data_IF_411128943462
#
_entry.id   IF_411128943462
#
_cell.length_a   1.000
_cell.length_b   1.000
_cell.length_c   1.000
_cell.angle_alpha   90.00
_cell.angle_beta   90.00
_cell.angle_gamma   90.00
#
_symmetry.space_group_name_H-M   'P 1'
#
loop_
_entity.id
_entity.type
_entity.pdbx_description
1 polymer ?
#
# COMPACT_ATOMS: atom_id res chain seq x y z
N UNK A 1 -26.67 20.15 6.77
CA UNK A 1 -25.48 18.64 6.31
C UNK A 1 -24.75 18.09 7.73
N UNK A 2 -25.41 17.16 7.50
CA UNK A 2 -24.77 16.24 8.66
C UNK A 2 -23.34 15.35 8.41
N UNK A 3 -22.19 15.40 8.55
CA UNK A 3 -20.95 14.56 8.48
C UNK A 3 -21.03 13.12 8.81
N UNK A 4 -21.15 12.70 7.24
CA UNK A 4 -21.52 10.73 6.93
C UNK A 4 -20.09 10.48 8.49
N UNK A 5 -20.58 9.80 9.44
CA UNK A 5 -19.47 9.13 9.91
C UNK A 5 -19.08 8.01 9.24
N UNK A 6 -18.17 7.79 8.66
CA UNK A 6 -17.03 6.54 8.25
C UNK A 6 -17.15 5.96 9.52
N UNK A 7 -17.71 4.36 9.66
CA UNK A 7 -17.14 3.58 10.61
C UNK A 7 -16.30 3.07 10.35
N UNK A 8 -14.94 2.85 11.35
CA UNK A 8 -13.58 2.35 10.91
C UNK A 8 -13.81 0.72 10.71
N UNK A 9 -12.82 0.27 9.73
CA UNK A 9 -12.48 -0.51 9.16
C UNK A 9 -12.73 -1.89 9.65
N UNK A 10 -12.56 -1.98 10.83
CA UNK A 10 -12.13 -3.12 11.95
C UNK A 10 -14.08 -3.14 12.53
N UNK A 11 -15.05 -2.72 12.38
CA UNK A 11 -16.03 -2.53 12.86
C UNK A 11 -16.91 -3.75 12.33
N UNK A 12 -16.58 -3.85 10.36
CA UNK A 12 -16.76 -4.64 9.38
C UNK A 12 -16.57 -5.89 10.12
N UNK A 13 -15.38 -6.45 10.92
CA UNK A 13 -14.86 -7.85 11.03
C UNK A 13 -15.73 -8.71 12.12
N UNK A 14 -16.55 -7.94 13.00
CA UNK A 14 -17.32 -8.79 13.57
C UNK A 14 -18.84 -9.20 13.20
N UNK A 15 -19.08 -8.66 12.14
CA UNK A 15 -20.72 -9.03 11.60
C UNK A 15 -19.96 -10.48 10.68
N UNK A 16 -20.75 -11.88 11.06
CA UNK A 16 -20.33 -12.74 10.56
C UNK A 16 -21.37 -12.76 9.15
N UNK A 17 -20.47 -14.40 8.17
CA UNK A 17 -20.93 -14.48 7.17
C UNK A 17 -22.10 -14.54 7.12
N UNK A 18 -23.40 -13.65 6.37
CA UNK A 18 -24.74 -13.36 6.19
C UNK A 18 -24.57 -13.84 4.50
N UNK A 19 -24.84 -15.22 4.19
CA UNK A 19 -25.65 -15.77 3.32
C UNK A 19 -25.24 -15.03 1.62
N UNK A 20 -24.65 -15.58 1.26
CA UNK A 20 -23.63 -15.78 0.05
C UNK A 20 -23.52 -16.93 -0.08
N UNK A 21 -23.96 -18.22 0.18
CA UNK A 21 -23.26 -19.48 -0.18
C UNK A 21 -24.07 -20.09 -0.68
N UNK A 22 -25.49 -20.03 -1.20
CA UNK A 22 -26.02 -21.01 -1.68
C UNK A 22 -25.65 -21.06 -3.57
N UNK A 23 -25.10 -20.12 -4.20
CA UNK A 23 -24.89 -20.22 -5.25
C UNK A 23 -23.29 -20.31 -5.87
N UNK A 24 -22.23 -20.47 -5.01
CA UNK A 24 -21.19 -20.57 -5.00
C UNK A 24 -20.81 -22.29 -5.50
N UNK A 25 -21.92 -22.92 -4.62
CA UNK A 25 -21.85 -24.32 -4.64
C UNK A 25 -21.71 -25.23 -6.06
N UNK A 26 -22.30 -24.08 -6.80
CA UNK A 26 -22.54 -24.97 -7.92
C UNK A 26 -21.54 -25.05 -9.26
N UNK A 27 -20.97 -23.41 -8.92
CA UNK A 27 -19.53 -23.44 -9.77
C UNK A 27 -18.04 -24.05 -9.60
N UNK A 28 -17.48 -24.05 -10.81
CA UNK A 28 -16.41 -25.45 -11.10
C UNK A 28 -15.26 -24.32 -9.75
N UNK A 29 -14.11 -24.96 -9.85
CA UNK A 29 -13.21 -24.10 -9.14
C UNK A 29 -12.88 -22.72 -9.88
N UNK A 30 -13.01 -22.74 -10.59
CA UNK A 30 -12.35 -21.68 -11.98
C UNK A 30 -13.36 -20.95 -12.18
N UNK A 31 -14.34 -21.10 -11.99
CA UNK A 31 -15.57 -20.38 -11.93
C UNK A 31 -15.66 -19.40 -10.79
N UNK A 32 -15.62 -20.01 -9.19
CA UNK A 32 -15.26 -19.84 -8.41
C UNK A 32 -14.31 -18.57 -7.99
N UNK A 33 -13.18 -19.09 -8.45
CA UNK A 33 -11.87 -18.16 -8.31
C UNK A 33 -12.73 -16.64 -9.52
N UNK A 34 -13.00 -16.76 -10.53
CA UNK A 34 -13.58 -15.48 -11.85
C UNK A 34 -14.39 -14.80 -10.54
N UNK A 35 -15.68 -15.00 -10.14
CA UNK A 35 -16.32 -14.63 -9.36
C UNK A 35 -15.90 -13.98 -8.12
N UNK A 36 -14.82 -14.67 -7.20
CA UNK A 36 -14.11 -14.00 -6.13
C UNK A 36 -13.40 -12.67 -6.37
N UNK A 37 -12.62 -12.82 -7.70
CA UNK A 37 -11.46 -11.41 -7.77
C UNK A 37 -12.09 -10.98 -8.81
N UNK A 38 -13.10 -10.47 -9.00
CA UNK A 38 -14.06 -9.70 -9.74
C UNK A 38 -14.18 -7.74 -8.98
N UNK A 39 -13.20 -7.40 -9.17
CA UNK A 39 -13.45 -5.70 -8.27
C UNK A 39 -13.97 -4.77 -9.74
N UNK A 40 -14.77 -3.92 -8.68
CA UNK A 40 -15.13 -2.63 -9.68
C UNK A 40 -14.60 -1.40 -9.56
N UNK A 41 -13.70 -1.20 -10.90
CA UNK A 41 -12.93 -0.25 -10.33
C UNK A 41 -13.26 1.46 -10.60
N UNK A 42 -14.86 1.57 -10.66
CA UNK A 42 -15.21 2.78 -10.56
C UNK A 42 -15.56 3.21 -8.85
N UNK A 43 -15.54 2.17 -7.95
CA UNK A 43 -15.77 1.97 -6.53
C UNK A 43 -14.49 2.24 -6.10
N UNK A 44 -13.29 1.59 -6.33
CA UNK A 44 -12.12 1.70 -6.04
C UNK A 44 -11.79 3.60 -6.36
N UNK A 45 -12.11 3.94 -7.37
CA UNK A 45 -11.81 5.17 -8.13
C UNK A 45 -12.08 6.55 -7.18
N UNK A 46 -13.75 5.81 -6.93
CA UNK A 46 -14.64 6.82 -6.03
C UNK A 46 -14.01 6.79 -4.59
N UNK A 47 -13.45 5.32 -3.71
CA UNK A 47 -12.97 5.83 -2.34
C UNK A 47 -11.59 6.04 -2.62
N UNK A 48 -10.79 6.10 -3.35
CA UNK A 48 -9.44 7.15 -3.17
C UNK A 48 -9.81 8.74 -3.71
N UNK A 49 -10.56 8.97 -4.11
CA UNK A 49 -11.12 10.14 -4.74
C UNK A 49 -11.72 10.85 -3.49
N UNK A 50 -12.09 10.20 -2.86
CA UNK A 50 -12.61 10.68 -1.25
C UNK A 50 -11.92 10.93 -0.17
N UNK A 51 -10.81 9.83 -0.37
CA UNK A 51 -10.08 9.58 0.64
C UNK A 51 -8.52 11.06 0.60
N UNK A 52 -8.90 11.51 -0.67
CA UNK A 52 -7.61 12.85 -0.87
C UNK A 52 -8.24 13.94 -0.37
N UNK A 53 -9.33 13.88 0.05
CA UNK A 53 -9.34 15.37 0.45
C UNK A 53 -9.09 15.25 2.15
N UNK A 54 -8.40 14.47 2.84
CA UNK A 54 -8.39 14.47 4.38
C UNK A 54 -6.71 15.68 3.70
N UNK A 55 -6.79 16.63 4.58
CA UNK A 55 -5.62 17.51 3.74
C UNK A 55 -4.18 17.10 4.26
N UNK A 56 -3.61 15.66 4.84
CA UNK A 56 -2.42 15.02 5.15
C UNK A 56 -2.67 13.86 4.52
N UNK A 57 -2.61 13.78 3.38
CA UNK A 57 -2.13 12.55 2.67
C UNK A 57 -0.90 12.26 2.51
N UNK A 58 0.07 12.11 3.77
CA UNK A 58 1.63 11.73 3.99
C UNK A 58 1.46 10.05 4.17
N UNK A 59 -0.22 9.81 5.25
CA UNK A 59 -0.21 8.47 5.16
C UNK A 59 -1.37 8.11 4.87
N UNK A 60 -2.32 8.26 4.66
CA UNK A 60 -4.05 8.44 4.20
C UNK A 60 -4.37 7.09 5.72
N UNK A 61 -3.70 6.17 5.38
CA UNK A 61 -4.33 5.02 6.61
C UNK A 61 -4.26 5.59 8.18
N UNK A 62 -3.39 6.50 8.21
CA UNK A 62 -2.66 7.03 9.38
C UNK A 62 -3.81 7.95 10.22
N UNK A 63 -3.80 8.86 8.86
CA UNK A 63 -4.60 10.44 9.33
C UNK A 63 -6.49 9.94 9.44
N UNK A 64 -6.47 9.01 8.91
CA UNK A 64 -8.03 8.26 8.78
C UNK A 64 -8.31 7.74 10.78
N UNK A 65 -6.82 7.33 11.14
CA UNK A 65 -6.98 6.77 12.14
C UNK A 65 -6.87 7.53 13.66
N UNK A 66 -6.38 8.41 12.77
CA UNK A 66 -6.13 9.71 14.15
C UNK A 66 -4.43 9.64 14.95
N UNK A 67 -3.83 8.80 13.79
CA UNK A 67 -2.38 8.50 14.17
C UNK A 67 -1.36 9.99 14.37
N UNK A 68 -0.51 9.61 15.58
CA UNK A 68 0.42 11.38 15.33
C UNK A 68 1.35 10.90 14.13
N UNK A 69 1.61 12.13 13.70
CA UNK A 69 2.80 12.31 13.12
C UNK A 69 4.09 11.14 12.75
N UNK A 70 4.38 11.64 13.98
CA UNK A 70 5.80 10.58 14.67
C UNK A 70 5.61 9.07 14.15
N UNK A 71 4.33 8.84 14.32
CA UNK A 71 4.24 7.21 13.69
C UNK A 71 3.85 6.92 11.79
N UNK A 72 3.93 7.77 11.46
CA UNK A 72 3.86 8.09 10.18
C UNK A 72 4.95 8.15 9.53
N UNK A 73 6.20 8.85 10.07
CA UNK A 73 7.34 9.53 10.00
C UNK A 73 7.86 8.07 10.19
N UNK A 74 8.13 7.26 11.64
CA UNK A 74 8.75 5.95 12.01
C UNK A 74 8.30 4.81 10.93
N UNK A 75 7.36 4.71 10.09
CA UNK A 75 6.65 3.96 9.35
C UNK A 75 7.26 4.04 8.03
N UNK A 76 7.51 5.39 7.39
CA UNK A 76 8.20 5.66 5.92
C UNK A 76 9.80 5.62 6.26
N UNK A 77 10.14 5.74 7.37
CA UNK A 77 11.76 5.25 7.62
C UNK A 77 11.74 4.10 7.45
N UNK A 78 10.97 3.21 8.15
CA UNK A 78 11.12 1.41 8.04
C UNK A 78 11.13 1.38 6.65
N UNK A 79 10.32 1.67 5.89
CA UNK A 79 9.90 1.79 4.32
C UNK A 79 10.63 1.63 3.41
N UNK A 80 11.48 2.96 3.73
CA UNK A 80 12.60 3.80 3.00
C UNK A 80 14.06 2.54 3.53
N UNK A 81 13.64 2.19 4.45
CA UNK A 81 15.60 1.24 4.90
C UNK A 81 15.24 -0.05 4.38
N UNK A 82 13.95 -0.47 3.63
CA UNK A 82 13.91 -1.49 2.96
C UNK A 82 13.85 -1.60 1.57
N UNK A 83 13.20 -0.42 0.95
CA UNK A 83 13.68 -0.44 -0.43
C UNK A 83 14.37 0.57 -0.96
N UNK A 84 15.58 1.31 -0.32
CA UNK A 84 16.73 2.32 -1.08
C UNK A 84 17.30 1.46 -1.19
N UNK A 85 17.85 0.15 -0.49
CA UNK A 85 19.06 -0.44 -1.14
C UNK A 85 18.70 -1.56 -2.50
N UNK A 86 17.15 -1.38 -2.83
CA UNK A 86 17.14 -2.11 -3.84
C UNK A 86 16.98 -0.61 -5.21
N UNK A 87 17.23 0.43 -5.09
CA UNK A 87 18.22 1.22 -5.45
C UNK A 87 19.12 1.65 -5.67
N UNK A 88 19.67 1.71 -4.77
CA UNK A 88 21.08 1.78 -4.48
C UNK A 88 22.19 1.49 -5.67
N UNK A 89 21.76 0.83 -6.93
CA UNK A 89 22.95 0.85 -7.87
C UNK A 89 22.45 1.87 -8.92
N UNK A 90 21.44 2.50 -8.87
CA UNK A 90 20.97 3.66 -9.77
C UNK A 90 21.53 4.61 -8.99
N UNK A 91 21.70 5.75 -10.37
CA UNK A 91 22.55 6.80 -10.03
C UNK A 91 21.87 7.90 -10.55
N UNK A 92 21.88 9.11 -9.64
CA UNK A 92 21.44 10.29 -10.10
C UNK A 92 20.89 10.64 -11.87
N UNK A 93 21.33 10.10 -12.76
CA UNK A 93 20.95 10.54 -14.20
C UNK A 93 19.73 9.29 -14.17
N UNK A 94 19.42 8.39 -13.42
CA UNK A 94 18.38 7.39 -13.56
C UNK A 94 17.05 8.02 -13.65
N UNK A 95 16.14 7.39 -13.96
CA UNK A 95 14.50 7.54 -14.40
C UNK A 95 14.01 6.96 -13.14
N UNK A 96 12.62 7.07 -12.50
CA UNK A 96 12.02 6.31 -11.77
C UNK A 96 10.28 6.55 -12.19
N UNK A 97 9.85 5.77 -12.23
CA UNK A 97 8.54 4.95 -12.75
C UNK A 97 7.78 4.96 -11.44
N UNK A 98 6.76 5.62 -10.92
CA UNK A 98 6.13 5.56 -9.30
C UNK A 98 4.62 5.13 -9.73
N UNK A 99 4.06 4.33 -9.30
CA UNK A 99 2.68 3.93 -10.06
C UNK A 99 1.86 3.61 -8.99
N UNK A 100 0.69 4.42 -9.18
CA UNK A 100 -0.19 4.90 -7.82
C UNK A 100 0.25 6.05 -6.75
N UNK A 101 1.34 6.52 -7.48
CA UNK A 101 1.93 7.63 -6.90
C UNK A 101 1.57 8.16 -5.45
N UNK A 102 -0.31 8.27 -5.26
CA UNK A 102 -0.57 9.05 -4.41
C UNK A 102 -0.36 10.16 -4.10
N UNK A 103 -0.66 10.86 -2.65
CA UNK A 103 -0.10 12.32 -2.33
C UNK A 103 1.56 12.60 -2.35
N UNK A 104 2.30 11.37 -3.50
CA UNK A 104 3.26 11.72 -3.94
C UNK A 104 4.78 11.40 -2.70
N UNK A 105 4.43 10.89 -1.55
CA UNK A 105 5.82 11.13 -0.76
C UNK A 105 6.28 9.48 -1.46
N UNK A 106 6.21 8.74 -2.23
CA UNK A 106 7.95 8.24 -2.90
C UNK A 106 7.76 8.79 -3.79
N UNK A 107 7.14 9.64 -4.66
CA UNK A 107 7.55 10.20 -5.74
C UNK A 107 8.52 11.26 -5.21
N UNK A 108 8.46 11.97 -4.16
CA UNK A 108 9.31 13.13 -3.70
C UNK A 108 10.44 12.23 -3.18
N UNK A 109 10.43 11.20 -2.67
CA UNK A 109 11.95 10.53 -2.46
C UNK A 109 13.14 10.24 -3.58
N UNK A 110 11.97 10.02 -4.57
CA UNK A 110 13.15 9.39 -5.75
C UNK A 110 13.69 10.53 -6.25
N UNK A 111 12.50 12.10 -6.22
CA UNK A 111 12.68 13.08 -6.91
C UNK A 111 14.06 13.74 -6.58
N UNK A 112 14.44 13.49 -5.39
CA UNK A 112 15.52 13.72 -4.67
C UNK A 112 16.85 13.19 -5.09
N UNK A 113 16.81 12.33 -5.89
CA UNK A 113 17.74 11.31 -5.99
C UNK A 113 18.42 10.93 -7.28
N UNK A 114 17.09 11.03 -8.06
CA UNK A 114 16.92 10.74 -9.77
C UNK A 114 17.16 11.71 -10.35
N UNK A 115 17.26 11.95 -11.62
CA UNK A 115 16.94 13.50 -12.76
C UNK A 115 15.71 13.17 -13.01
N UNK A 116 14.64 12.13 -13.44
CA UNK A 116 13.68 11.97 -13.71
C UNK A 116 12.46 11.28 -12.92
N UNK A 117 11.70 11.60 -12.81
CA UNK A 117 10.39 10.77 -11.84
C UNK A 117 9.00 10.84 -12.51
N UNK A 118 8.31 10.14 -13.25
CA UNK A 118 6.93 10.00 -13.97
C UNK A 118 5.95 9.22 -12.17
N UNK A 119 5.31 9.97 -12.06
CA UNK A 119 4.26 9.36 -11.00
C UNK A 119 2.82 9.15 -11.76
N UNK A 120 2.29 8.32 -11.59
CA UNK A 120 0.98 7.86 -12.00
C UNK A 120 -0.08 7.73 -10.54
N UNK A 121 -1.00 8.57 -11.30
CA UNK A 121 -2.78 7.80 -10.37
C UNK A 121 -3.93 8.32 -10.82
N UNK A 122 -4.80 7.26 -10.45
CA UNK A 122 -6.14 7.41 -11.21
C UNK A 122 -6.79 8.64 -10.28
N UNK A 123 -6.54 9.06 -8.96
CA UNK A 123 -6.97 9.92 -8.50
C UNK A 123 -6.65 11.26 -8.75
N UNK A 124 -7.07 12.74 -9.36
CA UNK A 124 -7.07 13.67 -9.52
C UNK A 124 -6.93 14.30 -8.31
N UNK A 125 -7.47 14.06 -6.73
CA UNK A 125 -7.58 14.84 -5.54
C UNK A 125 -5.83 14.65 -4.99
N UNK A 126 -5.94 12.91 -5.20
CA UNK A 126 -4.52 12.58 -5.32
C UNK A 126 -3.60 13.43 -5.51
N UNK A 127 -3.60 13.44 -6.87
CA UNK A 127 -2.51 14.34 -7.68
C UNK A 127 -2.81 15.94 -7.14
N UNK A 128 -3.65 16.33 -6.54
CA UNK A 128 -3.38 17.87 -6.34
C UNK A 128 -2.60 17.79 -4.97
N UNK A 129 -3.27 16.57 -4.51
CA UNK A 129 -1.89 16.75 -2.84
C UNK A 129 -0.44 16.62 -2.98
N UNK A 130 -0.30 15.50 -4.14
CA UNK A 130 1.26 15.24 -4.90
C UNK A 130 1.91 16.64 -5.09
N UNK A 131 0.97 17.26 -5.83
CA UNK A 131 1.92 18.70 -6.70
C UNK A 131 1.73 19.54 -5.05
N UNK A 132 0.92 19.56 -4.16
CA UNK A 132 1.12 20.62 -3.26
C UNK A 132 2.57 19.93 -2.52
N UNK A 133 2.75 18.66 -2.52
CA UNK A 133 3.43 18.04 -1.46
C UNK A 133 4.90 18.24 -2.43
N UNK A 134 5.33 18.13 -3.47
CA UNK A 134 6.47 17.85 -4.52
C UNK A 134 6.37 19.57 -4.64
N UNK A 135 5.65 20.53 -4.89
CA UNK A 135 6.64 22.24 -5.24
C UNK A 135 6.70 22.53 -6.38
N UNK A 136 7.86 22.96 -6.25
CA UNK A 136 8.83 23.30 -7.65
C UNK A 136 9.64 22.44 -8.38
N UNK A 137 9.45 21.49 -8.03
CA UNK A 137 10.39 20.15 -8.21
C UNK A 137 10.33 19.65 -9.61
N UNK A 138 11.20 20.63 -10.63
CA UNK A 138 11.16 20.22 -12.13
C UNK A 138 11.76 19.00 -12.64
N UNK A 139 11.90 18.08 -12.08
CA UNK A 139 12.01 16.61 -12.55
C UNK A 139 11.26 15.46 -12.47
N UNK A 140 9.90 16.47 -11.77
CA UNK A 140 8.83 15.15 -11.75
C UNK A 140 7.52 15.29 -12.79
N UNK A 141 7.37 14.40 -13.32
CA UNK A 141 5.90 14.85 -14.11
C UNK A 141 4.97 13.96 -13.41
N UNK A 142 3.58 14.50 -13.03
CA UNK A 142 2.42 13.47 -12.68
C UNK A 142 1.83 13.37 -13.83
N UNK A 143 1.18 12.10 -14.04
CA UNK A 143 -0.14 11.68 -15.35
C UNK A 143 -1.11 11.59 -13.99
N UNK A 144 -2.60 11.74 -15.02
CA UNK A 144 -3.76 11.60 -14.09
C UNK A 144 -4.26 10.13 -15.47
N UNK A 145 -4.35 9.23 -14.34
CA UNK A 145 -4.79 7.97 -15.59
C UNK A 145 -4.80 6.83 -14.72
N UNK A 146 -5.55 5.72 -15.60
CA UNK A 146 -5.48 3.98 -15.24
C UNK A 146 -3.82 3.80 -15.74
N UNK A 147 -3.17 3.11 -14.82
CA UNK A 147 -1.27 2.21 -14.85
C UNK A 147 -1.39 1.68 -15.79
N UNK A 148 -2.74 1.04 -16.38
CA UNK A 148 -2.63 0.32 -17.83
C UNK A 148 -2.82 1.16 -18.84
N UNK A 149 -3.05 2.02 -19.21
CA UNK A 149 -3.67 3.32 -20.16
C UNK A 149 -2.53 4.48 -20.29
N UNK A 150 -2.20 4.50 -19.16
CA UNK A 150 -1.76 5.70 -19.30
C UNK A 150 -0.67 6.45 -19.74
N UNK A 151 -0.18 7.69 -20.75
CA UNK A 151 0.26 7.95 -21.86
C UNK A 151 1.78 7.97 -21.15
N UNK A 152 2.70 6.64 -21.22
CA UNK A 152 4.32 6.32 -20.62
C UNK A 152 4.61 6.75 -21.85
N UNK A 153 5.77 7.44 -21.77
CA UNK A 153 6.94 8.01 -22.58
C UNK A 153 8.29 7.88 -22.37
N UNK A 154 9.06 6.80 -23.32
CA UNK A 154 10.15 6.36 -22.67
C UNK A 154 10.57 4.82 -21.97
N UNK A 155 11.66 4.62 -21.54
CA UNK A 155 12.07 3.03 -20.65
C UNK A 155 12.69 4.00 -19.69
N UNK A 156 12.38 3.17 -18.16
CA UNK A 156 13.06 3.80 -16.79
C UNK A 156 13.83 2.78 -16.29
N UNK A 157 14.71 3.57 -15.73
CA UNK A 157 15.98 2.42 -15.20
C UNK A 157 15.63 1.55 -13.30
N UNK A 158 13.76 2.15 -12.89
CA UNK A 158 13.03 1.37 -12.01
C UNK A 158 11.79 2.00 -12.07
N UNK A 159 11.12 1.30 -11.39
CA UNK A 159 9.82 1.46 -10.85
C UNK A 159 9.55 0.52 -9.21
N UNK A 160 8.45 1.69 -9.13
CA UNK A 160 8.09 1.74 -7.78
C UNK A 160 6.40 1.33 -7.72
N UNK A 161 5.69 0.40 -7.29
CA UNK A 161 3.92 0.11 -7.14
C UNK A 161 3.97 0.08 -5.46
N UNK A 162 2.81 1.23 -5.56
CA UNK A 162 2.82 1.40 -4.09
C UNK A 162 1.62 0.89 -3.79
N UNK A 163 0.71 -0.29 -3.63
CA UNK A 163 -0.52 -0.22 -3.33
C UNK A 163 -1.54 -0.58 -4.60
N UNK A 164 -0.93 -1.21 -4.91
CA UNK A 164 -1.92 -0.84 -6.92
C UNK A 164 -2.84 -1.69 -6.99
N UNK A 165 -1.90 -3.09 -6.90
CA UNK A 165 -2.37 -4.44 -7.51
C UNK A 165 -3.18 -5.05 -6.78
N UNK A 166 -3.22 -4.88 -5.60
CA UNK A 166 -4.57 -4.81 -4.26
C UNK A 166 -5.76 -4.60 -5.34
N UNK A 167 -5.93 -3.65 -5.98
CA UNK A 167 -7.29 -3.24 -6.49
C UNK A 167 -7.76 -3.41 -7.79
N UNK A 168 -6.69 -4.32 -8.15
CA UNK A 168 -6.92 -5.04 -9.55
C UNK A 168 -7.57 -6.21 -9.98
N UNK A 169 -8.16 -6.63 -10.67
CA UNK A 169 -8.38 -8.05 -11.12
C UNK A 169 -7.30 -8.48 -11.59
N UNK A 170 -7.15 -10.01 -11.30
CA UNK A 170 -5.93 -10.89 -11.44
C UNK A 170 -4.99 -10.31 -12.66
N UNK A 171 -6.05 -10.74 -14.05
CA UNK A 171 -5.23 -10.82 -15.31
C UNK A 171 -4.94 -9.33 -15.66
N UNK A 172 -5.45 -7.90 -14.90
CA UNK A 172 -4.94 -6.66 -15.28
C UNK A 172 -3.90 -6.23 -14.12
N UNK A 173 -3.91 -7.08 -13.57
CA UNK A 173 -2.50 -7.30 -12.32
C UNK A 173 -0.87 -8.09 -13.74
N UNK A 174 -1.68 -8.40 -13.93
CA UNK A 174 -0.49 -9.40 -15.16
C UNK A 174 -0.05 -8.58 -15.96
N UNK A 175 -1.58 -7.66 -16.75
CA UNK A 175 -0.93 -7.17 -17.87
C UNK A 175 -0.32 -5.75 -17.15
N UNK A 176 -0.27 -5.24 -16.19
CA UNK A 176 0.23 -4.11 -15.69
C UNK A 176 2.05 -4.92 -15.43
N UNK A 177 2.27 -5.25 -15.19
CA UNK A 177 3.42 -5.54 -14.63
C UNK A 177 3.92 -6.39 -16.15
N UNK A 178 3.44 -6.92 -17.20
CA UNK A 178 4.01 -7.03 -18.41
C UNK A 178 4.03 -5.52 -19.06
N UNK A 179 3.38 -4.51 -18.95
CA UNK A 179 4.04 -3.38 -19.60
C UNK A 179 4.83 -2.77 -18.08
N UNK A 180 5.05 -2.83 -17.26
CA UNK A 180 6.32 -2.48 -16.53
C UNK A 180 7.46 -3.55 -17.08
N UNK A 181 7.65 -4.67 -17.37
CA UNK A 181 8.99 -5.16 -17.87
C UNK A 181 9.03 -4.84 -19.27
N UNK A 182 8.51 -4.08 -20.06
CA UNK A 182 8.88 -3.27 -21.18
C UNK A 182 8.99 -2.22 -20.65
N UNK A 183 8.65 -1.57 -19.72
CA UNK A 183 9.00 0.27 -19.24
C UNK A 183 10.32 0.16 -18.74
N UNK A 184 10.42 -0.91 -18.14
CA UNK A 184 11.90 -1.24 -17.01
C UNK A 184 12.42 -2.33 -17.32
N UNK A 185 13.28 -2.67 -18.35
CA UNK A 185 13.63 -3.47 -19.09
C UNK A 185 15.17 -4.36 -18.31
N UNK A 186 15.91 -3.48 -17.76
CA UNK A 186 16.74 -3.82 -16.56
C UNK A 186 16.97 -3.87 -15.45
N UNK A 187 15.67 -2.70 -14.75
CA UNK A 187 16.31 -2.37 -13.60
C UNK A 187 15.08 -3.07 -12.60
N UNK A 188 15.48 -2.53 -11.42
CA UNK A 188 14.32 -3.23 -10.00
C UNK A 188 13.28 -2.64 -10.53
N UNK A 189 11.57 -3.75 -10.40
CA UNK A 189 10.44 -3.46 -9.94
C UNK A 189 9.91 -3.66 -8.63
N UNK A 190 9.77 -2.75 -7.79
CA UNK A 190 9.38 -2.58 -6.53
C UNK A 190 8.14 -3.03 -6.51
N UNK A 191 7.48 -3.93 -6.07
CA UNK A 191 5.85 -3.68 -5.25
C UNK A 191 5.75 -3.68 -3.70
N UNK A 192 4.84 -3.00 -3.73
CA UNK A 192 4.64 -2.67 -1.62
C UNK A 192 3.04 -3.12 -1.95
N UNK A 193 2.80 -4.02 -1.09
CA UNK A 193 1.46 -4.57 -1.21
C UNK A 193 1.15 -5.05 -0.11
N UNK A 194 -0.63 -4.99 -0.13
CA UNK A 194 -1.16 -5.13 1.36
C UNK A 194 -1.54 -6.80 1.32
N UNK A 195 -1.33 -7.67 2.41
CA UNK A 195 -1.10 -9.43 1.88
C UNK A 195 -2.19 -10.26 3.05
N UNK A 196 -2.39 -11.11 2.48
CA UNK A 196 -2.88 -12.31 3.52
C UNK A 196 -1.87 -13.34 3.23
N UNK A 197 -2.10 -13.89 4.63
CA UNK A 197 -0.72 -14.86 4.57
C UNK A 197 -0.95 -16.28 3.44
N UNK A 198 -1.77 -16.62 3.53
CA UNK A 198 -2.29 -17.59 1.89
C UNK A 198 -3.36 -17.21 1.54
N UNK A 199 -3.56 -17.64 0.10
CA UNK A 199 -4.65 -17.07 -0.81
C UNK A 199 -4.67 -16.17 -1.08
N UNK A 200 -6.51 -16.07 -2.00
CA UNK A 200 -6.56 -14.77 -1.94
C UNK A 200 -7.97 -13.98 -0.92
N UNK A 201 -8.28 -13.14 -0.41
CA UNK A 201 -9.24 -12.21 0.16
C UNK A 201 -9.59 -11.20 -0.77
N UNK A 202 -10.59 -11.12 -0.91
CA UNK A 202 -11.50 -10.09 -1.90
C UNK A 202 -12.71 -9.40 -0.92
N UNK A 203 -12.70 -8.43 -0.46
CA UNK A 203 -13.45 -7.10 -0.08
C UNK A 203 -14.28 -6.49 -0.80
N UNK A 204 -15.83 -6.82 -0.88
CA UNK A 204 -16.59 -5.80 -1.96
C UNK A 204 -17.59 -5.34 -1.12
N UNK A 205 -17.36 -4.26 -0.18
CA UNK A 205 -18.07 -3.94 0.77
C UNK A 205 -17.98 -2.01 0.66
N UNK A 206 -17.43 -1.36 1.65
CA UNK A 206 -17.12 -0.11 1.12
C UNK A 206 -16.20 0.10 0.20
N UNK A 207 -15.25 -0.64 0.06
CA UNK A 207 -14.30 -0.44 -0.76
C UNK A 207 -13.74 -1.76 -1.95
N UNK A 208 -13.53 -2.04 -2.88
CA UNK A 208 -12.87 -3.18 -3.52
C UNK A 208 -11.86 -3.05 -3.26
N UNK A 209 -11.44 -4.22 -2.73
CA UNK A 209 -9.97 -4.81 -2.95
C UNK A 209 -9.62 -6.50 -2.55
N UNK A 210 -8.86 -6.68 -3.36
CA UNK A 210 -7.98 -8.39 -4.05
C UNK A 210 -7.05 -8.40 -2.75
N UNK A 211 -6.43 -8.70 -1.37
CA UNK A 211 -5.40 -9.03 -0.80
C UNK A 211 -4.80 -10.37 -1.11
N UNK A 212 -3.77 -10.69 -1.51
CA UNK A 212 -3.08 -11.58 -1.86
C UNK A 212 -2.04 -12.21 -1.00
N UNK A 213 -2.12 -13.45 -1.10
CA UNK A 213 -0.47 -13.58 -0.41
C UNK A 213 0.54 -13.52 -1.48
N UNK A 214 2.17 -13.50 -0.79
CA UNK A 214 3.19 -13.23 -1.59
C UNK A 214 3.32 -14.11 -2.42
N UNK A 215 2.83 -15.54 -2.27
CA UNK A 215 2.91 -16.57 -3.51
C UNK A 215 1.73 -16.45 -4.47
N UNK A 216 0.63 -15.59 -4.47
CA UNK A 216 0.30 -14.95 -5.52
C UNK A 216 0.29 -14.44 -6.17
N UNK A 217 0.81 -13.55 -5.22
CA UNK A 217 2.00 -11.98 -6.30
C UNK A 217 2.70 -12.98 -7.17
N UNK A 218 3.63 -13.89 -6.36
CA UNK A 218 4.76 -14.48 -7.22
C UNK A 218 4.22 -15.26 -8.50
N UNK A 219 3.06 -16.03 -8.63
CA UNK A 219 2.53 -16.34 -9.60
C UNK A 219 2.12 -15.28 -10.64
N UNK A 220 1.23 -14.40 -10.16
CA UNK A 220 1.34 -12.96 -11.09
C UNK A 220 2.39 -12.84 -11.66
N UNK A 221 3.76 -12.56 -11.18
CA UNK A 221 4.62 -12.24 -11.53
C UNK A 221 5.30 -13.38 -12.63
N UNK A 222 5.04 -14.24 -12.28
CA UNK A 222 5.68 -15.47 -13.18
C UNK A 222 4.77 -14.99 -14.37
N UNK A 223 3.64 -15.09 -14.12
CA UNK A 223 2.80 -15.24 -15.82
C UNK A 223 3.15 -13.71 -16.35
N UNK A 224 3.45 -12.67 -15.97
CA UNK A 224 3.93 -11.40 -16.94
C UNK A 224 5.43 -11.97 -17.20
N UNK A 225 6.13 -12.54 -16.94
CA UNK A 225 7.28 -13.25 -17.25
C UNK A 225 8.06 -12.12 -16.47
N UNK A 226 8.31 -11.94 -15.34
CA UNK A 226 9.41 -11.67 -14.10
C UNK A 226 9.25 -12.62 -13.15
N UNK A 227 10.50 -12.31 -12.86
CA UNK A 227 10.55 -13.32 -11.32
C UNK A 227 11.15 -12.07 -10.05
N UNK A 228 10.40 -13.18 -9.03
CA UNK A 228 10.35 -12.57 -7.71
C UNK A 228 12.00 -12.82 -7.20
N UNK A 229 12.57 -11.76 -6.91
CA UNK A 229 14.41 -11.49 -6.66
C UNK A 229 14.03 -11.64 -4.90
N UNK A 230 13.40 -10.99 -4.37
CA UNK A 230 13.64 -10.73 -2.74
C UNK A 230 12.12 -10.28 -2.13
N UNK A 231 11.81 -11.04 -1.30
CA UNK A 231 10.43 -11.07 -0.70
C UNK A 231 11.04 -10.27 1.43
N UNK A 232 10.21 -9.16 0.97
CA UNK A 232 10.38 -8.58 2.84
C UNK A 232 9.15 -8.05 3.18
N UNK A 233 9.12 -8.55 4.19
CA UNK A 233 7.78 -8.17 5.19
C UNK A 233 7.88 -6.45 5.53
N UNK A 234 6.96 -5.63 5.52
CA UNK A 234 6.75 -4.52 5.69
C UNK A 234 6.95 -4.25 7.23
N UNK A 235 8.03 -4.14 8.14
CA UNK A 235 7.48 -4.11 9.67
C UNK A 235 7.34 -2.87 9.89
N UNK A 236 7.49 -1.59 9.30
CA UNK A 236 6.76 -0.28 8.99
C UNK A 236 5.36 0.06 9.35
N UNK A 237 4.78 -1.06 8.57
CA UNK A 237 3.58 -1.51 8.64
C UNK A 237 2.69 -1.76 10.09
N UNK A 238 3.27 -2.94 10.29
CA UNK A 238 3.16 -4.42 11.18
C UNK A 238 3.05 -3.12 12.35
N UNK A 239 4.18 -2.18 12.93
CA UNK A 239 4.18 -1.49 13.38
C UNK A 239 3.18 -0.33 14.05
N UNK A 240 2.87 0.35 12.56
CA UNK A 240 1.60 0.86 12.60
C UNK A 240 0.32 0.77 13.14
N UNK A 241 0.02 -0.72 12.96
CA UNK A 241 -0.98 -1.63 12.56
C UNK A 241 -1.18 -1.23 14.84
N UNK A 242 -0.17 -1.74 15.19
CA UNK A 242 0.19 -1.73 16.98
C UNK A 242 -0.62 -0.38 17.42
N UNK A 243 -0.43 0.81 16.54
CA UNK A 243 -0.20 1.78 17.34
C UNK A 243 -1.99 2.18 17.32
N UNK A 244 -2.08 1.50 15.77
CA UNK A 244 -3.95 1.97 15.79
C UNK A 244 -4.48 0.69 16.95
N UNK A 245 -4.31 -0.01 16.77
CA UNK A 245 -4.79 -1.09 18.05
C UNK A 245 -4.59 -0.53 19.62
N UNK A 246 -3.39 -0.11 19.86
CA UNK A 246 -3.27 0.65 21.23
C UNK A 246 -4.14 1.77 20.92
N UNK A 247 -4.44 2.81 20.20
CA UNK A 247 -5.32 3.94 19.82
C UNK A 247 -7.18 3.21 20.43
N UNK A 248 -7.41 1.96 19.54
CA UNK A 248 -8.55 1.74 19.55
C UNK A 248 -8.87 0.98 21.00
N UNK A 249 -7.54 0.29 21.96
CA UNK A 249 -8.00 -0.21 22.73
C UNK A 249 -8.24 1.15 24.25
N UNK A 250 -7.78 1.94 24.18
CA UNK A 250 -7.80 3.15 24.89
C UNK A 250 -9.16 4.17 24.26
N UNK A 251 -9.92 3.69 23.48
CA UNK A 251 -11.18 4.40 23.15
C UNK A 251 -12.30 3.73 23.72
N UNK A 252 -11.77 2.39 24.09
CA UNK A 252 -13.01 1.12 24.84
C UNK A 252 -12.61 1.43 26.33
N UNK A 253 -11.75 2.23 27.18
CA UNK A 253 -11.43 2.45 28.68
C UNK A 253 -12.45 3.89 28.55
N UNK A 254 -13.45 3.73 29.46
CA UNK A 254 -14.44 4.51 29.82
C UNK A 254 -14.04 5.67 30.29
N UNK A 255 -12.76 5.72 30.61
CA UNK A 255 -12.39 6.60 31.43
C UNK A 255 -11.62 8.05 30.53
N UNK A 256 -10.89 7.01 29.59
CA UNK A 256 -10.31 7.77 28.73
C UNK A 256 -11.32 8.13 27.50
N UNK A 257 -12.01 7.27 26.81
CA UNK A 257 -13.11 7.40 25.72
C UNK A 257 -14.15 8.55 26.24
N UNK A 258 -14.42 9.04 27.63
CA UNK A 258 -15.94 9.87 27.54
C UNK A 258 -15.15 11.45 27.54
N UNK A 259 -14.01 11.63 27.07
CA UNK A 259 -13.48 13.57 27.11
C UNK A 259 -13.21 13.32 25.10
N UNK A 260 -12.97 12.83 24.89
CA UNK A 260 -12.54 13.33 23.40
C UNK A 260 -13.01 11.94 22.41
N UNK A 261 -13.66 12.13 22.07
CA UNK A 261 -14.19 10.73 20.89
C UNK A 261 -13.11 10.99 19.46
N UNK A 262 -11.44 12.26 19.32
CA UNK A 262 -11.07 12.00 18.62
C UNK A 262 -9.87 11.91 18.54
N UNK A 263 -9.59 11.65 20.37
CA UNK A 263 -8.08 11.22 21.32
C UNK A 263 -6.79 12.08 20.72
N UNK A 264 -7.38 12.78 19.56
CA UNK A 264 -6.16 13.86 19.19
C UNK A 264 -5.71 14.64 20.08
N UNK A 265 -4.62 14.68 20.33
CA UNK A 265 -3.80 15.72 21.30
C UNK A 265 -4.26 15.03 22.60
N UNK A 266 -4.71 14.12 23.34
CA UNK A 266 -4.71 13.77 24.49
C UNK A 266 -3.83 13.56 25.05
N UNK A 267 -3.78 12.92 26.42
CA UNK A 267 -2.40 12.88 27.10
C UNK A 267 -1.28 11.67 26.41
N UNK A 268 -2.66 10.38 26.43
CA UNK A 268 -1.96 9.17 25.50
C UNK A 268 -1.96 9.04 23.89
N UNK A 269 -2.03 10.39 23.42
CA UNK A 269 -1.70 10.59 21.68
C UNK A 269 -0.53 11.18 21.95
N UNK A 270 -0.48 12.14 23.04
CA UNK A 270 1.08 13.13 23.14
C UNK A 270 1.90 12.03 23.10
N UNK A 271 1.70 11.34 24.09
CA UNK A 271 2.86 10.09 24.89
C UNK A 271 3.02 8.84 23.92
N UNK A 272 2.08 8.79 22.66
CA UNK A 272 2.48 7.74 21.46
C UNK A 272 3.36 8.60 20.80
N UNK A 273 3.14 9.77 20.91
CA UNK A 273 3.60 11.04 19.42
C UNK A 273 5.26 10.84 20.11
N UNK A 274 5.57 10.65 21.16
CA UNK A 274 6.93 11.11 21.58
C UNK A 274 7.83 9.81 21.90
N UNK A 275 6.91 8.95 22.07
CA UNK A 275 7.45 7.48 22.76
C UNK A 275 7.18 6.79 21.31
N UNK A 276 6.98 7.03 20.09
CA UNK A 276 6.59 6.17 18.99
C UNK A 276 7.77 5.62 18.24
N UNK A 277 8.79 6.00 18.06
CA UNK A 277 10.18 5.76 17.52
C UNK A 277 10.02 3.75 18.40
N UNK A 278 10.41 4.10 19.87
CA UNK A 278 10.99 3.27 20.83
C UNK A 278 9.54 2.28 21.02
N UNK A 279 8.31 2.69 21.56
CA UNK A 279 7.19 1.72 21.55
C UNK A 279 6.69 0.71 20.18
N UNK A 280 7.17 1.79 19.12
CA UNK A 280 6.50 0.78 17.86
C UNK A 280 7.38 -0.11 17.57
N UNK A 281 9.17 0.40 17.79
CA UNK A 281 10.00 -0.92 17.44
C UNK A 281 9.87 -1.45 18.34
N UNK A 282 9.42 -1.61 19.62
CA UNK A 282 9.35 -3.33 20.25
C UNK A 282 8.48 -3.93 20.20
N UNK A 283 7.35 -3.50 21.02
CA UNK A 283 6.00 -3.94 21.08
C UNK A 283 5.59 -4.67 19.89
N UNK A 284 6.07 -4.85 18.56
CA UNK A 284 5.43 -5.85 17.47
C UNK A 284 6.28 -6.99 17.86
N UNK A 285 7.74 -6.44 17.96
CA UNK A 285 8.54 -7.94 18.38
C UNK A 285 8.48 -8.39 19.63
N UNK A 286 7.93 -7.77 20.56
CA UNK A 286 7.09 -8.78 21.65
C UNK A 286 5.84 -9.28 21.74
N UNK A 287 5.45 -8.75 21.04
CA UNK A 287 4.12 -9.98 20.17
C UNK A 287 4.59 -10.83 19.76
N UNK A 288 5.19 -10.71 18.46
CA UNK A 288 6.20 -11.93 17.70
C UNK A 288 6.65 -13.17 18.57
N UNK A 289 7.05 -12.68 19.42
CA UNK A 289 7.81 -13.24 20.52
C UNK A 289 7.17 -14.05 21.03
N UNK A 290 5.76 -13.87 21.58
CA UNK A 290 4.79 -14.29 22.74
C UNK A 290 4.55 -15.38 21.65
N UNK A 291 4.52 -15.50 20.16
CA UNK A 291 3.91 -16.54 19.00
C UNK A 291 2.11 -15.70 18.58
N UNK A 292 2.17 -14.47 19.25
CA UNK A 292 0.40 -14.50 18.40
C UNK A 292 0.98 -13.69 17.04
N UNK A 293 -0.10 -14.39 16.04
CA UNK A 293 -0.17 -14.24 14.67
C UNK A 293 -1.06 -13.20 14.70
N UNK A 294 -0.12 -11.90 14.55
CA UNK A 294 -1.10 -10.71 14.56
C UNK A 294 0.23 -9.71 13.62
N UNK A 295 -0.47 -8.59 12.52
CA UNK A 295 -2.62 -8.31 12.43
C UNK A 295 -2.66 -9.32 11.15
N UNK A 296 -3.72 -9.75 11.15
CA UNK A 296 -4.45 -10.82 10.32
C UNK A 296 -4.17 -9.96 8.31
N UNK A 297 -4.00 -8.34 8.36
CA UNK A 297 -3.25 -8.58 7.27
C UNK A 297 -2.04 -8.06 7.65
N UNK A 298 -1.00 -8.36 6.53
CA UNK A 298 0.23 -8.29 6.14
C UNK A 298 0.48 -7.25 5.40
N UNK A 299 2.06 -6.80 5.33
CA UNK A 299 2.23 -5.86 4.12
C UNK A 299 3.61 -6.13 3.64
N UNK A 300 3.91 -6.71 2.37
CA UNK A 300 5.47 -6.87 1.98
C UNK A 300 6.01 -5.72 0.81
N UNK A 301 6.92 -6.09 0.67
CA UNK A 301 7.74 -5.41 -0.11
C UNK A 301 8.17 -6.68 -1.33
N UNK A 302 8.40 -6.69 -2.36
CA UNK A 302 8.59 -7.58 -3.45
C UNK A 302 9.72 -6.89 -4.11
N UNK A 303 10.70 -7.59 -4.49
CA UNK A 303 11.89 -6.73 -5.46
C UNK A 303 11.54 -7.92 -6.43
N UNK A 304 10.87 -7.56 -8.37
CA UNK A 304 10.99 -8.49 -9.30
C UNK A 304 11.83 -7.21 -10.49
N UNK A 305 12.45 -8.36 -10.99
CA UNK A 305 12.79 -8.31 -12.29
C UNK A 305 13.23 -9.14 -13.61
N UNK A 306 13.75 -9.05 -14.23
CA UNK A 306 13.97 -10.32 -15.59
C UNK A 306 14.85 -11.44 -14.86
N UNK A 307 14.63 -12.43 -15.42
CA UNK A 307 15.69 -13.37 -15.46
C UNK A 307 17.74 -13.92 -15.14
N UNK A 308 17.61 -12.26 -16.09
CA UNK A 308 19.05 -11.95 -16.06
C UNK A 308 19.38 -11.23 -14.96
N UNK A 309 18.48 -9.64 -14.55
CA UNK A 309 18.66 -8.97 -13.36
C UNK A 309 18.94 -10.09 -12.14
N UNK A 310 18.05 -10.96 -12.09
CA UNK A 310 17.90 -12.52 -10.68
C UNK A 310 19.09 -12.98 -10.58
N UNK A 311 19.76 -13.57 -12.10
CA UNK A 311 21.33 -13.88 -12.03
C UNK A 311 22.45 -13.10 -11.76
N UNK A 312 21.88 -11.50 -12.28
CA UNK A 312 23.21 -11.10 -11.80
C UNK A 312 23.45 -10.74 -10.31
N UNK A 313 22.26 -10.74 -9.63
CA UNK A 313 22.20 -10.28 -8.05
C UNK A 313 22.70 -11.89 -7.14
N UNK A 314 22.55 -12.79 -8.50
CA UNK A 314 23.22 -13.99 -7.45
C UNK A 314 21.72 -14.98 -6.81
N UNK A 315 20.59 -14.83 -7.36
CA UNK A 315 19.71 -16.11 -6.97
C UNK A 315 19.45 -16.59 -8.48
#
# INVERSE_FOLDING_TARGET
>A
MTPLCHAPVWELVASGPQTVFPLLSQKTPTERRLVLDHLDYSIVRQYWDAAATSATAASYMAHEQGLPQSCVEHRFARERAVVQPWFDDLTSESSILDIGCGAGAWTMLFAQQHRRVVGIDMSPNMLAAARTRLGDMGNVELIEGDALQAPIEGTFDGAFVGGVLMYMNRDDAVLLLERLRLLVPTGPIVLRESTVRRGVEVKNAEYHVAYRSPTEYEAIAADAGLTVIAVERNRGYADMEVAVELVNLARRIPVLGRRDPELVGSPLWRALDMTAPVTLGLLPRAIEAVGVAWPHLTNHFMLLGTVELAQDLGH
#
